data_IF_688007428199
#
_entry.id   IF_688007428199
#
_cell.length_a   1.000
_cell.length_b   1.000
_cell.length_c   1.000
_cell.angle_alpha   90.00
_cell.angle_beta   90.00
_cell.angle_gamma   90.00
#
_symmetry.space_group_name_H-M   'P 1'
#
loop_
_entity.id
_entity.type
_entity.pdbx_description
1 polymer ?
#
# COMPACT_ATOMS: atom_id res chain seq x y z
N UNK A 1 23.89 10.13 10.15
CA UNK A 1 22.49 9.42 9.89
C UNK A 1 23.12 8.09 8.76
N UNK A 2 22.25 7.52 9.15
CA UNK A 2 22.41 6.12 8.24
C UNK A 2 21.06 5.77 7.68
N UNK A 3 20.44 5.35 6.29
CA UNK A 3 19.13 4.94 6.61
C UNK A 3 19.43 3.18 6.24
N UNK A 4 18.20 2.40 6.35
CA UNK A 4 18.49 1.04 5.95
C UNK A 4 16.45 0.85 5.63
N UNK A 5 16.21 -0.15 4.63
CA UNK A 5 15.39 -0.83 4.52
C UNK A 5 14.52 -2.61 4.54
N UNK A 6 13.74 -3.06 4.91
CA UNK A 6 13.47 -4.29 4.70
C UNK A 6 12.86 -4.40 3.18
N UNK A 7 12.83 -3.54 2.50
CA UNK A 7 12.08 -3.69 1.07
C UNK A 7 13.06 -4.89 -0.13
N UNK A 8 12.75 -5.85 -0.85
CA UNK A 8 13.22 -6.40 -1.06
C UNK A 8 12.52 -6.34 -2.65
N UNK A 9 11.78 -5.50 -3.44
CA UNK A 9 11.39 -5.42 -4.54
C UNK A 9 11.84 -4.16 -5.11
N UNK A 10 11.76 -3.61 -6.26
CA UNK A 10 12.46 -2.49 -7.12
C UNK A 10 12.13 -1.10 -6.60
N UNK A 11 10.77 -1.06 -5.81
CA UNK A 11 10.17 0.13 -4.89
C UNK A 11 9.70 -0.18 -3.58
N UNK A 12 9.44 0.64 -2.70
CA UNK A 12 8.80 0.39 -1.32
C UNK A 12 7.59 -0.04 -1.84
N UNK A 13 6.93 -0.64 -0.38
CA UNK A 13 6.26 -1.26 -0.77
C UNK A 13 5.23 -0.85 1.16
N UNK A 14 3.84 -0.83 0.98
CA UNK A 14 2.98 -0.62 1.97
C UNK A 14 3.31 -1.91 3.11
N UNK A 15 4.23 -1.27 4.35
CA UNK A 15 4.17 -2.40 5.11
C UNK A 15 5.62 -2.81 5.31
N UNK A 16 6.82 -2.48 4.25
CA UNK A 16 7.79 -2.29 4.37
C UNK A 16 8.56 -1.37 5.84
N UNK A 17 9.54 -1.58 6.33
CA UNK A 17 10.18 -0.48 7.19
C UNK A 17 11.60 -0.22 6.57
N UNK A 18 11.65 1.41 7.19
CA UNK A 18 12.90 2.22 6.92
C UNK A 18 12.97 2.20 8.36
N UNK A 19 14.63 2.23 8.41
CA UNK A 19 15.09 2.34 9.68
C UNK A 19 16.51 3.54 9.26
N UNK A 20 16.10 4.69 9.93
CA UNK A 20 17.27 5.54 10.42
C UNK A 20 17.59 5.40 11.39
N UNK A 21 19.13 5.25 11.48
CA UNK A 21 19.80 5.71 12.30
C UNK A 21 20.35 6.90 12.87
N UNK A 22 20.60 7.56 13.40
CA UNK A 22 22.19 8.99 13.72
C UNK A 22 22.68 8.64 15.22
N UNK A 23 23.92 9.49 14.83
CA UNK A 23 24.47 9.70 16.22
C UNK A 23 24.33 10.99 16.86
N UNK A 24 24.23 10.96 18.17
CA UNK A 24 23.84 12.39 18.97
C UNK A 24 25.09 12.60 19.08
N UNK A 25 25.34 13.73 19.12
CA UNK A 25 26.30 14.60 20.07
C UNK A 25 25.87 16.16 20.54
N UNK A 26 26.01 16.17 21.57
CA UNK A 26 25.86 17.27 22.63
C UNK A 26 27.22 18.05 23.04
N UNK A 27 27.88 18.93 22.93
CA UNK A 27 28.86 19.52 23.73
C UNK A 27 28.93 19.86 25.30
N UNK A 28 27.80 19.70 25.57
CA UNK A 28 27.57 19.66 27.07
C UNK A 28 27.27 18.19 27.83
N UNK A 29 27.47 17.38 26.74
CA UNK A 29 27.20 16.02 27.33
C UNK A 29 25.94 15.51 28.23
N UNK A 30 24.44 16.41 27.41
CA UNK A 30 23.64 16.33 27.56
C UNK A 30 22.66 14.80 27.03
N UNK A 31 21.83 14.39 27.69
CA UNK A 31 21.25 12.99 26.97
C UNK A 31 19.85 13.95 26.16
N UNK A 32 19.75 12.48 24.83
CA UNK A 32 19.14 12.95 23.80
C UNK A 32 17.56 12.64 24.30
N UNK A 33 16.96 13.90 24.27
CA UNK A 33 15.29 14.10 23.62
C UNK A 33 14.50 13.89 22.49
N UNK A 34 15.33 13.31 21.18
CA UNK A 34 14.68 13.77 19.91
C UNK A 34 13.51 13.30 19.70
N UNK A 35 13.07 12.31 20.60
CA UNK A 35 12.14 10.83 20.33
C UNK A 35 10.63 11.85 19.27
N UNK A 36 10.55 12.78 20.17
CA UNK A 36 8.90 13.57 19.55
C UNK A 36 9.19 14.36 18.82
N UNK A 37 10.58 14.84 18.06
CA UNK A 37 11.07 15.67 16.91
C UNK A 37 11.64 15.11 15.83
N UNK A 38 11.16 13.62 15.75
CA UNK A 38 11.68 13.03 14.31
C UNK A 38 10.32 12.71 13.49
N UNK A 39 10.42 12.85 12.50
CA UNK A 39 8.74 13.17 12.17
C UNK A 39 9.38 12.66 10.52
N UNK A 40 7.69 11.65 9.92
CA UNK A 40 8.20 10.73 8.83
C UNK A 40 7.04 11.50 8.05
N UNK A 41 7.30 11.46 6.40
CA UNK A 41 6.22 11.81 5.56
C UNK A 41 6.05 11.18 4.46
N UNK A 42 5.08 11.08 3.55
CA UNK A 42 4.64 10.65 2.33
C UNK A 42 5.02 11.75 1.43
N UNK A 43 5.18 11.65 0.39
CA UNK A 43 5.04 13.06 -0.53
C UNK A 43 4.49 12.73 -1.81
N UNK A 44 3.51 13.04 -2.32
CA UNK A 44 2.41 12.62 -3.72
C UNK A 44 2.23 14.47 -4.39
N UNK A 45 2.89 13.93 -5.44
CA UNK A 45 2.93 14.96 -6.53
C UNK A 45 3.09 16.54 -6.09
N UNK A 46 4.30 16.59 -5.04
CA UNK A 46 5.00 17.89 -4.13
C UNK A 46 4.23 17.83 -3.02
N UNK A 47 3.27 17.29 -2.51
CA UNK A 47 2.47 17.63 -1.07
C UNK A 47 2.94 16.64 -0.54
N UNK A 48 4.00 16.99 0.77
CA UNK A 48 4.21 16.49 1.91
C UNK A 48 3.29 15.95 2.89
N UNK A 49 2.68 14.58 3.59
CA UNK A 49 1.84 14.82 4.27
C UNK A 49 2.28 13.88 5.52
N UNK A 50 2.51 14.30 6.50
CA UNK A 50 2.92 13.52 7.91
C UNK A 50 2.30 12.46 8.38
N UNK A 51 3.23 11.28 8.35
CA UNK A 51 2.81 9.59 8.65
C UNK A 51 2.31 9.32 10.47
N UNK A 52 1.25 9.25 10.59
CA UNK A 52 1.10 9.12 11.93
C UNK A 52 1.90 8.81 12.55
N UNK A 53 2.03 8.83 14.08
CA UNK A 53 3.53 8.47 14.86
C UNK A 53 2.60 7.17 14.91
N UNK A 54 2.08 6.98 15.07
CA UNK A 54 1.69 4.86 14.88
C UNK A 54 2.14 4.25 14.17
N UNK A 55 2.96 4.89 13.26
CA UNK A 55 3.92 3.63 12.30
C UNK A 55 5.06 4.13 12.44
N UNK A 56 5.38 4.99 13.26
CA UNK A 56 6.99 5.40 13.82
C UNK A 56 7.13 4.98 15.14
N UNK A 57 8.68 4.33 15.33
CA UNK A 57 8.95 4.15 16.53
C UNK A 57 10.38 4.62 16.86
N UNK A 58 10.40 5.66 17.83
CA UNK A 58 11.71 6.47 18.25
C UNK A 58 12.40 5.50 19.40
N UNK A 59 13.64 5.90 19.44
CA UNK A 59 14.30 5.80 20.75
C UNK A 59 15.59 6.56 20.78
N UNK A 60 15.62 7.31 21.88
CA UNK A 60 17.04 8.34 21.64
C UNK A 60 18.25 7.12 22.23
N UNK A 61 19.21 8.14 21.70
CA UNK A 61 20.67 7.57 22.63
C UNK A 61 20.74 7.52 23.49
N UNK A 62 21.20 6.40 24.35
CA UNK A 62 20.94 6.07 25.56
C UNK A 62 22.24 7.00 26.08
N UNK A 63 23.32 7.65 25.25
CA UNK A 63 24.53 8.32 25.78
C UNK A 63 24.98 9.29 24.56
N UNK A 64 25.78 10.24 24.95
CA UNK A 64 26.67 11.44 24.14
C UNK A 64 27.39 10.41 23.36
N UNK A 65 27.18 10.88 22.14
CA UNK A 65 27.80 10.19 20.94
C UNK A 65 27.42 8.78 20.54
N UNK A 66 26.40 8.42 21.55
CA UNK A 66 25.98 7.38 20.99
C UNK A 66 24.35 7.46 19.66
N UNK A 67 24.00 6.30 19.18
CA UNK A 67 22.90 5.90 18.29
C UNK A 67 21.37 6.26 19.30
N UNK A 68 20.93 7.08 18.31
CA UNK A 68 19.65 7.32 18.46
C UNK A 68 19.01 6.59 16.98
N UNK A 69 17.45 6.17 16.83
CA UNK A 69 16.88 5.28 16.37
C UNK A 69 15.77 5.71 15.68
N UNK A 70 15.51 5.40 14.09
CA UNK A 70 13.73 5.59 14.27
C UNK A 70 13.15 4.86 13.34
N UNK A 71 12.05 4.02 13.25
CA UNK A 71 11.59 2.65 12.40
C UNK A 71 10.31 3.71 12.46
N UNK A 72 9.96 3.92 10.49
CA UNK A 72 9.13 4.06 9.99
C UNK A 72 8.63 2.40 9.61
N UNK A 73 7.32 2.31 9.48
CA UNK A 73 6.29 1.12 8.66
C UNK A 73 5.48 1.75 7.88
N UNK A 74 6.18 1.62 6.71
CA UNK A 74 5.31 2.35 5.87
C UNK A 74 3.68 2.49 5.63
N UNK A 75 2.78 3.40 5.92
CA UNK A 75 1.20 2.93 6.21
C UNK A 75 0.53 2.60 4.67
N UNK A 76 -0.32 2.19 4.69
CA UNK A 76 -1.17 2.02 3.55
C UNK A 76 -1.39 3.29 2.78
N UNK A 77 -1.83 4.31 3.56
CA UNK A 77 -2.41 6.15 3.15
C UNK A 77 -0.80 6.30 2.58
N UNK A 78 0.45 6.08 2.25
CA UNK A 78 1.35 6.48 1.29
C UNK A 78 1.22 5.42 0.21
N UNK A 79 0.82 4.41 -0.19
CA UNK A 79 0.79 3.91 -1.51
C UNK A 79 0.29 4.98 -2.38
N UNK A 80 0.95 4.90 -3.72
CA UNK A 80 1.48 5.80 -4.82
C UNK A 80 2.17 7.17 -4.56
N UNK A 81 2.47 7.36 -3.31
CA UNK A 81 3.53 8.22 -3.21
C UNK A 81 4.93 8.40 -3.43
N UNK A 82 6.02 9.23 -3.64
CA UNK A 82 6.71 8.90 -4.92
C UNK A 82 7.68 9.24 -4.07
N UNK A 83 8.33 9.64 -2.86
CA UNK A 83 9.36 9.77 -2.10
C UNK A 83 8.65 9.64 -0.70
N UNK A 84 9.46 8.95 0.30
CA UNK A 84 9.54 9.03 1.82
C UNK A 84 10.50 10.04 2.35
N UNK A 85 10.33 10.90 2.65
CA UNK A 85 10.73 12.25 3.66
C UNK A 85 10.66 12.08 5.43
N UNK A 86 12.03 12.14 5.68
CA UNK A 86 12.41 12.58 7.11
C UNK A 86 13.19 13.82 7.56
N UNK A 87 12.32 14.17 8.45
CA UNK A 87 12.92 15.48 9.33
C UNK A 87 12.98 14.96 10.73
N UNK A 88 14.41 15.22 11.02
CA UNK A 88 14.72 15.15 12.78
C UNK A 88 15.19 16.88 12.85
N UNK A 89 14.42 17.35 14.38
CA UNK A 89 14.98 18.19 15.12
C UNK A 89 16.02 17.66 15.89
N UNK A 90 16.91 17.96 15.86
CA UNK A 90 17.46 17.66 17.42
C UNK A 90 17.62 18.38 18.46
N UNK A 91 16.96 17.53 19.83
CA UNK A 91 16.59 18.16 21.02
C UNK A 91 17.40 17.28 22.13
N UNK A 92 17.95 18.07 22.79
CA UNK A 92 18.69 17.76 24.04
C UNK A 92 17.66 17.62 25.35
N UNK A 93 17.49 16.93 26.40
CA UNK A 93 17.35 16.37 27.49
C UNK A 93 17.15 17.86 28.93
N UNK A 94 18.23 18.26 28.40
CA UNK A 94 18.85 19.91 29.25
C UNK A 94 19.68 20.42 28.09
N UNK A 95 20.23 21.83 29.28
CA UNK A 95 21.26 22.72 28.35
C UNK A 95 20.34 24.01 27.73
N UNK A 96 21.47 24.52 27.53
CA UNK A 96 21.31 25.52 26.41
C UNK A 96 22.20 25.75 25.29
N UNK A 97 21.53 25.87 24.19
CA UNK A 97 20.16 25.29 23.52
C UNK A 97 19.58 24.60 23.75
N UNK A 98 18.69 24.13 24.13
CA UNK A 98 17.55 22.74 24.07
C UNK A 98 17.19 22.28 22.72
N UNK A 99 17.35 23.13 21.36
CA UNK A 99 17.32 22.85 20.30
C UNK A 99 18.18 22.77 19.57
N UNK A 100 18.65 21.50 18.85
CA UNK A 100 20.45 22.20 17.90
C UNK A 100 19.31 22.09 16.20
N UNK A 101 20.22 21.52 15.70
CA UNK A 101 20.32 21.23 14.20
C UNK A 101 18.93 20.53 13.56
N UNK A 102 18.56 21.30 12.72
CA UNK A 102 17.26 20.24 11.71
C UNK A 102 18.23 19.50 10.89
N UNK A 103 17.85 18.17 10.50
CA UNK A 103 18.24 17.76 9.33
C UNK A 103 17.18 17.10 8.37
N UNK A 104 17.33 17.30 6.96
CA UNK A 104 15.94 16.98 6.28
C UNK A 104 16.63 16.03 5.64
N UNK A 105 15.97 15.05 5.06
CA UNK A 105 16.42 14.13 3.93
C UNK A 105 14.38 14.06 2.91
N UNK A 106 14.94 14.79 1.92
CA UNK A 106 13.64 15.16 1.04
C UNK A 106 13.02 13.58 0.37
N UNK A 107 13.99 12.97 0.17
CA UNK A 107 13.83 11.37 -0.29
C UNK A 107 15.14 10.39 0.29
N UNK A 108 14.17 9.37 0.81
CA UNK A 108 15.35 8.48 1.28
C UNK A 108 16.21 7.42 0.32
N UNK A 109 15.34 7.70 -1.06
CA UNK A 109 15.99 7.05 -2.12
C UNK A 109 17.02 7.22 -2.45
N UNK A 110 16.99 9.06 -2.57
CA UNK A 110 18.20 10.13 -2.77
C UNK A 110 19.58 10.24 -2.35
N UNK A 111 19.25 9.94 -0.94
CA UNK A 111 20.17 10.96 0.13
C UNK A 111 20.01 10.49 1.20
N UNK A 112 20.56 10.67 2.64
CA UNK A 112 20.32 10.31 3.95
C UNK A 112 21.77 9.91 4.74
N UNK A 113 22.73 9.08 3.69
CA UNK A 113 23.56 7.99 4.66
C UNK A 113 23.43 6.51 4.39
N UNK A 114 23.99 5.81 4.81
CA UNK A 114 24.03 4.15 4.13
C UNK A 114 23.59 3.87 3.22
N UNK A 115 22.50 2.90 3.13
CA UNK A 115 22.03 2.36 2.13
C UNK A 115 20.57 3.28 1.63
N UNK A 116 20.26 3.51 0.61
CA UNK A 116 19.18 4.40 -0.07
C UNK A 116 18.17 3.52 -0.45
N UNK A 117 16.98 3.66 0.59
CA UNK A 117 15.50 3.29 -0.05
C UNK A 117 15.27 2.71 -1.58
N UNK A 118 14.68 1.67 -2.10
CA UNK A 118 13.96 1.57 -3.07
C UNK A 118 13.33 2.85 -3.63
N UNK A 119 13.12 3.73 -4.74
CA UNK A 119 12.41 4.61 -5.04
C UNK A 119 10.72 4.23 -5.21
N UNK A 120 10.47 5.38 -5.45
CA UNK A 120 8.54 5.66 -5.16
C UNK A 120 8.34 5.43 -6.92
N UNK A 121 6.78 4.88 -6.97
CA UNK A 121 6.21 5.30 -6.47
C UNK A 121 5.81 4.25 -5.57
N UNK A 122 5.42 4.28 -4.38
CA UNK A 122 4.87 3.40 -3.52
C UNK A 122 4.02 2.22 -3.68
N UNK A 123 4.53 0.70 -3.97
CA UNK A 123 3.23 -0.03 -4.16
C UNK A 123 2.89 -0.55 -3.01
N UNK A 124 1.05 -0.99 -3.68
CA UNK A 124 0.06 -1.92 -2.57
C UNK A 124 1.58 -3.12 -1.71
N UNK A 125 1.60 -3.51 -0.49
CA UNK A 125 2.21 -4.95 -0.01
C UNK A 125 0.82 -5.68 0.51
N UNK A 126 1.42 -6.14 1.42
CA UNK A 126 0.54 -7.60 2.15
C UNK A 126 -0.67 -7.05 2.90
N UNK A 127 -0.96 -5.99 3.14
CA UNK A 127 -1.44 -5.00 4.44
C UNK A 127 -2.90 -4.26 3.56
N UNK A 128 -3.26 -5.46 2.42
CA UNK A 128 -4.56 -4.94 1.66
C UNK A 128 -5.63 -6.05 2.15
N UNK A 129 -6.97 -5.34 1.68
CA UNK A 129 -8.00 -6.38 1.92
C UNK A 129 -8.94 -6.10 0.54
N UNK A 130 -8.76 -6.76 -0.46
CA UNK A 130 -9.38 -7.16 -1.33
C UNK A 130 -10.68 -7.29 -1.15
N UNK A 131 -12.15 -6.30 -2.15
CA UNK A 131 -13.09 -6.97 -1.62
C UNK A 131 -13.73 -6.98 -3.15
N UNK A 132 -14.94 -7.87 -3.44
CA UNK A 132 -15.86 -7.60 -4.49
C UNK A 132 -17.42 -7.45 -4.09
N UNK A 133 -17.93 -6.26 -4.57
CA UNK A 133 -19.39 -5.95 -4.22
C UNK A 133 -20.52 -5.62 -5.11
N UNK A 134 -21.58 -5.34 -4.24
CA UNK A 134 -22.35 -4.72 -5.66
C UNK A 134 -22.27 -3.05 -5.64
N UNK A 135 -22.62 -2.67 -6.69
CA UNK A 135 -22.81 -1.38 -7.22
C UNK A 135 -23.73 -0.57 -5.99
N UNK A 136 -24.71 -0.81 -6.10
CA UNK A 136 -25.61 -0.93 -5.36
C UNK A 136 -25.37 -0.94 -3.49
N UNK A 137 -24.38 -1.33 -3.23
CA UNK A 137 -23.79 -1.63 -1.77
C UNK A 137 -22.74 0.00 -1.41
N UNK A 138 -23.52 1.09 -1.03
CA UNK A 138 -22.66 1.99 -0.74
C UNK A 138 -21.69 2.19 0.52
N UNK A 139 -22.17 1.42 1.04
CA UNK A 139 -21.41 1.00 2.07
C UNK A 139 -20.17 0.28 2.41
N UNK A 140 -20.47 -0.34 1.22
CA UNK A 140 -19.32 -1.60 1.01
C UNK A 140 -19.73 -2.97 2.14
N UNK A 141 -20.10 -3.32 2.87
CA UNK A 141 -20.12 -3.91 4.09
C UNK A 141 -20.50 -5.46 3.74
N UNK A 142 -20.93 -6.04 2.54
CA UNK A 142 -21.05 -7.43 1.87
C UNK A 142 -20.10 -7.37 1.15
N UNK A 143 -18.75 -7.65 1.26
CA UNK A 143 -17.93 -8.21 0.47
C UNK A 143 -18.33 -9.91 -0.07
N UNK A 144 -18.16 -9.78 -1.04
CA UNK A 144 -18.53 -11.54 -1.96
C UNK A 144 -17.61 -12.04 -2.11
N UNK A 145 -16.12 -11.86 -1.91
CA UNK A 145 -14.95 -12.20 -2.43
C UNK A 145 -15.37 -13.37 -1.17
N UNK A 146 -14.87 -15.13 -1.45
CA UNK A 146 -14.76 -16.33 -0.95
C UNK A 146 -16.53 -16.77 -1.02
N UNK A 147 -17.28 -15.65 -0.83
CA UNK A 147 -18.83 -15.93 -0.38
C UNK A 147 -19.34 -17.49 -1.68
N UNK A 148 -20.52 -18.22 -1.11
CA UNK A 148 -21.05 -18.79 -2.27
C UNK A 148 -22.04 -18.49 -3.13
N UNK A 149 -21.96 -16.99 -3.13
CA UNK A 149 -23.13 -15.87 -3.50
C UNK A 149 -23.18 -15.73 -5.21
N UNK A 150 -23.99 -16.82 -6.26
CA UNK A 150 -24.42 -16.56 -7.14
C UNK A 150 -24.88 -14.98 -7.85
N UNK A 151 -23.77 -14.49 -8.76
CA UNK A 151 -23.80 -13.85 -9.47
C UNK A 151 -25.07 -13.44 -10.28
N UNK A 152 -25.89 -12.07 -10.64
CA UNK A 152 -26.59 -11.89 -11.09
C UNK A 152 -26.50 -11.28 -12.48
N UNK A 153 -27.21 -11.68 -13.56
CA UNK A 153 -27.42 -10.34 -14.64
C UNK A 153 -27.63 -9.23 -14.74
N UNK A 154 -28.44 -8.96 -14.09
CA UNK A 154 -29.42 -7.62 -13.66
C UNK A 154 -27.99 -6.48 -12.56
N UNK A 155 -27.27 -7.42 -12.14
CA UNK A 155 -26.46 -6.73 -11.17
C UNK A 155 -24.92 -6.22 -11.95
N UNK A 156 -24.44 -5.42 -11.12
CA UNK A 156 -23.15 -4.38 -11.34
C UNK A 156 -22.36 -4.90 -9.97
N UNK A 157 -20.67 -5.23 -10.86
CA UNK A 157 -20.34 -5.62 -9.49
C UNK A 157 -18.94 -4.59 -9.48
N UNK A 158 -18.81 -4.52 -8.65
CA UNK A 158 -17.39 -3.31 -8.12
C UNK A 158 -16.39 -4.36 -7.52
N UNK A 159 -15.07 -3.79 -7.69
CA UNK A 159 -13.78 -4.21 -7.29
C UNK A 159 -13.37 -3.17 -6.15
N UNK A 160 -13.48 -3.62 -4.73
CA UNK A 160 -12.32 -2.62 -4.15
C UNK A 160 -11.40 -2.94 -3.40
N UNK A 161 -9.78 -2.26 -3.19
CA UNK A 161 -8.84 -2.43 -2.62
C UNK A 161 -9.13 -1.69 -1.29
N UNK A 162 -8.83 -2.34 -0.22
CA UNK A 162 -8.85 -1.34 1.01
C UNK A 162 -7.27 -1.25 1.88
N UNK A 163 -7.04 -0.43 2.54
CA UNK A 163 -6.37 -0.79 3.77
C UNK A 163 -7.05 -1.53 5.10
N UNK A 164 -6.05 -2.20 5.06
CA UNK A 164 -6.92 -3.85 5.86
C UNK A 164 -7.15 -2.93 7.32
N UNK A 165 -6.19 -2.06 7.57
CA UNK A 165 -6.61 -1.50 9.08
C UNK A 165 -7.92 -0.48 8.42
N UNK A 166 -8.37 -0.33 7.81
CA UNK A 166 -9.17 0.71 7.58
C UNK A 166 -10.48 0.38 6.65
N UNK A 167 -10.54 -0.91 6.72
CA UNK A 167 -12.03 -0.96 5.21
C UNK A 167 -12.88 -0.26 5.51
N UNK A 168 -13.43 0.07 3.92
CA UNK A 168 -14.34 0.97 4.29
C UNK A 168 -14.24 2.44 3.96
N UNK A 169 -12.85 2.89 4.72
CA UNK A 169 -12.58 4.05 4.79
C UNK A 169 -11.68 4.35 3.84
N UNK A 170 -10.86 3.77 3.90
CA UNK A 170 -9.26 4.02 2.81
C UNK A 170 -9.23 3.12 1.50
N UNK A 171 -10.05 3.54 0.56
CA UNK A 171 -9.96 3.03 -0.94
C UNK A 171 -8.62 3.64 -1.89
N UNK A 172 -7.95 2.13 -2.13
CA UNK A 172 -6.81 2.22 -3.03
C UNK A 172 -7.11 1.59 -4.32
N UNK A 173 -8.25 1.28 -4.41
CA UNK A 173 -8.20 0.94 -5.83
C UNK A 173 -7.76 1.33 -6.74
N UNK A 174 -7.68 3.03 -7.07
CA UNK A 174 -6.99 3.92 -7.79
C UNK A 174 -5.21 3.78 -7.70
N UNK A 175 -4.62 3.05 -7.23
CA UNK A 175 -3.11 2.81 -7.14
C UNK A 175 -2.98 1.52 -7.68
N UNK A 176 -4.22 0.70 -8.24
CA UNK A 176 -3.84 -0.57 -8.83
C UNK A 176 -4.13 -0.54 -10.15
N UNK A 177 -3.59 -0.90 -11.05
CA UNK A 177 -4.54 -1.90 -12.09
C UNK A 177 -5.14 -3.06 -12.03
N UNK A 178 -6.70 -3.77 -12.85
CA UNK A 178 -7.08 -4.41 -11.95
C UNK A 178 -7.49 -5.27 -12.86
N UNK A 179 -7.97 -6.46 -13.60
CA UNK A 179 -9.04 -6.85 -14.44
C UNK A 179 -9.59 -8.21 -13.75
N UNK A 180 -10.91 -8.27 -14.67
CA UNK A 180 -12.03 -8.95 -13.95
C UNK A 180 -11.30 -10.50 -14.95
N UNK A 181 -11.88 -11.70 -14.08
CA UNK A 181 -11.12 -12.72 -14.59
C UNK A 181 -12.44 -13.89 -14.36
N UNK A 182 -12.38 -14.85 -15.29
CA UNK A 182 -13.43 -16.29 -14.78
C UNK A 182 -12.76 -17.53 -14.76
N UNK A 183 -12.72 -18.30 -13.63
CA UNK A 183 -12.34 -19.12 -12.91
C UNK A 183 -12.84 -20.24 -12.97
N UNK A 184 -12.79 -21.63 -13.04
CA UNK A 184 -13.72 -22.81 -12.83
C UNK A 184 -14.11 -23.19 -13.79
N UNK A 185 -15.41 -24.11 -13.77
CA UNK A 185 -15.55 -24.88 -14.97
C UNK A 185 -16.73 -24.31 -14.86
N UNK A 186 -17.76 -24.46 -16.14
CA UNK A 186 -18.92 -24.37 -16.46
C UNK A 186 -19.78 -25.10 -15.68
N UNK A 187 -21.28 -24.68 -16.14
CA UNK A 187 -22.33 -25.08 -15.38
C UNK A 187 -23.06 -26.32 -15.66
N UNK A 188 -22.83 -27.04 -17.40
CA UNK A 188 -23.38 -27.89 -17.73
C UNK A 188 -22.54 -28.65 -18.57
N UNK A 189 -22.15 -28.10 -19.75
CA UNK A 189 -20.94 -28.48 -20.74
C UNK A 189 -19.41 -29.09 -20.10
N UNK A 190 -18.95 -28.52 -19.22
CA UNK A 190 -18.12 -28.82 -18.47
C UNK A 190 -16.57 -28.40 -18.95
N UNK A 191 -16.61 -27.05 -19.52
CA UNK A 191 -15.79 -26.44 -20.13
C UNK A 191 -14.81 -25.54 -19.06
N UNK A 192 -13.69 -25.84 -19.05
CA UNK A 192 -12.48 -25.39 -17.91
C UNK A 192 -11.94 -24.50 -18.66
N UNK A 193 -11.88 -23.62 -17.22
CA UNK A 193 -11.17 -22.23 -17.75
C UNK A 193 -9.65 -22.79 -17.46
N UNK A 194 -8.78 -21.48 -18.57
CA UNK A 194 -7.32 -21.77 -17.81
C UNK A 194 -7.02 -21.37 -16.86
N UNK A 195 -5.69 -22.05 -16.07
CA UNK A 195 -5.23 -22.10 -14.67
C UNK A 195 -5.37 -20.60 -14.39
N UNK A 196 -5.06 -19.75 -15.17
CA UNK A 196 -4.45 -17.99 -15.25
C UNK A 196 -5.98 -17.26 -15.70
N UNK A 197 -7.44 -18.10 -16.10
CA UNK A 197 -8.66 -18.23 -15.80
C UNK A 197 -8.93 -17.06 -17.24
N UNK A 198 -10.28 -16.65 -17.59
CA UNK A 198 -10.37 -16.24 -19.28
C UNK A 198 -10.59 -15.06 -18.65
N UNK A 199 -9.79 -14.09 -19.25
CA UNK A 199 -9.45 -12.76 -18.90
C UNK A 199 -10.37 -11.97 -19.73
N UNK A 200 -11.62 -11.21 -18.66
CA UNK A 200 -12.63 -10.21 -19.29
C UNK A 200 -11.83 -8.79 -20.13
N UNK A 201 -12.77 -8.41 -20.75
CA UNK A 201 -12.41 -6.75 -21.80
C UNK A 201 -12.78 -5.65 -20.44
N UNK A 202 -12.81 -5.99 -18.99
CA UNK A 202 -13.31 -5.33 -18.26
C UNK A 202 -11.79 -5.35 -17.57
N UNK A 203 -11.34 -3.74 -18.04
CA UNK A 203 -10.06 -3.27 -17.29
C UNK A 203 -10.70 -1.97 -16.27
N UNK A 204 -10.03 -2.11 -15.07
CA UNK A 204 -10.29 -0.61 -14.21
C UNK A 204 -11.64 -0.17 -14.38
N UNK A 205 -12.61 -0.85 -14.44
CA UNK A 205 -14.06 -0.39 -14.53
C UNK A 205 -15.07 -1.73 -13.56
N UNK A 206 -16.20 -0.98 -13.39
CA UNK A 206 -17.39 -1.82 -13.18
C UNK A 206 -17.47 -3.00 -14.18
N UNK A 207 -17.74 -4.45 -13.11
CA UNK A 207 -18.11 -5.92 -13.98
C UNK A 207 -19.72 -5.52 -14.32
N UNK A 208 -20.29 -6.53 -15.69
CA UNK A 208 -21.75 -6.71 -15.58
C UNK A 208 -21.57 -8.09 -16.37
N UNK A 209 -22.52 -8.87 -15.78
CA UNK A 209 -22.35 -10.02 -16.29
C UNK A 209 -22.82 -10.04 -17.58
N UNK A 210 -24.04 -9.50 -17.91
CA UNK A 210 -24.23 -8.79 -19.51
C UNK A 210 -23.63 -8.96 -20.64
N UNK A 211 -22.38 -8.14 -20.30
CA UNK A 211 -21.49 -7.38 -21.04
C UNK A 211 -19.93 -8.49 -21.60
N UNK A 212 -19.72 -9.61 -21.25
CA UNK A 212 -18.68 -9.61 -20.90
C UNK A 212 -18.12 -11.13 -21.98
N UNK A 213 -17.42 -10.03 -23.36
CA UNK A 213 -16.60 -10.83 -24.32
C UNK A 213 -15.31 -11.04 -23.77
N UNK A 214 -14.45 -11.64 -24.24
CA UNK A 214 -13.20 -11.05 -24.59
C UNK A 214 -12.83 -9.75 -25.59
N UNK A 215 -11.63 -9.11 -25.28
CA UNK A 215 -11.14 -8.18 -25.25
C UNK A 215 -11.50 -8.01 -27.16
N UNK A 216 -11.44 -8.42 -27.86
CA UNK A 216 -11.38 -8.61 -29.48
C UNK A 216 -12.76 -9.13 -29.40
N UNK A 217 -13.83 -8.89 -28.70
CA UNK A 217 -15.61 -9.01 -29.01
C UNK A 217 -15.93 -10.40 -29.06
N UNK A 218 -15.34 -11.62 -28.83
CA UNK A 218 -15.59 -12.91 -28.99
C UNK A 218 -15.93 -13.67 -28.12
N UNK A 219 -16.94 -14.55 -28.31
CA UNK A 219 -17.59 -15.68 -27.00
C UNK A 219 -16.03 -15.99 -25.82
N UNK A 220 -16.14 -15.81 -24.98
CA UNK A 220 -15.23 -15.41 -23.75
C UNK A 220 -14.93 -16.64 -23.09
N UNK A 221 -15.37 -17.56 -22.51
CA UNK A 221 -15.41 -18.79 -22.37
C UNK A 221 -15.19 -20.26 -23.60
N UNK A 222 -15.99 -20.32 -24.67
CA UNK A 222 -16.17 -21.00 -25.10
C UNK A 222 -17.24 -22.30 -25.19
N UNK A 223 -17.60 -21.84 -23.75
CA UNK A 223 -19.14 -23.00 -23.31
C UNK A 223 -20.58 -22.20 -23.93
N UNK A 224 -21.13 -23.50 -24.09
CA UNK A 224 -22.77 -22.95 -24.51
C UNK A 224 -23.43 -22.34 -23.38
N UNK A 225 -23.17 -22.68 -21.90
CA UNK A 225 -23.31 -21.97 -20.69
C UNK A 225 -23.18 -20.71 -20.79
N UNK A 226 -21.78 -19.95 -21.34
CA UNK A 226 -21.88 -18.67 -21.38
C UNK A 226 -20.21 -18.67 -20.21
N UNK A 227 -21.25 -17.85 -19.19
CA UNK A 227 -20.25 -17.33 -17.79
C UNK A 227 -20.81 -18.13 -16.95
N UNK A 228 -22.31 -19.07 -17.27
CA UNK A 228 -22.27 -19.84 -15.69
C UNK A 228 -21.55 -20.81 -15.31
N UNK A 229 -21.87 -20.43 -14.10
CA UNK A 229 -21.03 -22.09 -13.34
C UNK A 229 -19.43 -21.68 -12.84
N UNK A 230 -19.07 -20.20 -13.82
CA UNK A 230 -17.58 -19.85 -13.54
C UNK A 230 -17.15 -18.75 -12.48
N UNK A 231 -16.66 -18.54 -11.71
CA UNK A 231 -16.40 -18.27 -10.32
C UNK A 231 -15.77 -16.48 -11.12
N UNK A 232 -16.11 -15.50 -10.49
CA UNK A 232 -15.37 -13.88 -10.81
C UNK A 232 -14.72 -13.76 -9.85
N UNK A 233 -13.21 -13.79 -10.66
CA UNK A 233 -11.98 -12.84 -9.41
C UNK A 233 -11.58 -11.82 -10.57
N UNK A 234 -10.70 -11.62 -9.48
CA UNK A 234 -10.06 -9.78 -9.75
C UNK A 234 -8.61 -10.70 -10.22
N UNK A 235 -7.91 -9.82 -10.70
CA UNK A 235 -6.75 -9.74 -10.47
C UNK A 235 -6.00 -8.41 -10.88
N UNK A 236 -5.07 -8.21 -9.80
CA UNK A 236 -4.35 -6.62 -9.63
C UNK A 236 -3.36 -6.29 -9.50
N UNK A 237 -2.46 -5.49 -9.57
CA UNK A 237 -1.27 -5.52 -9.51
C UNK A 237 -0.50 -3.84 -9.56
#
# INVERSE_FOLDING_TARGET
MDLSSNATGATLASGDTIILTYIYNDADEDLDNSTDYVNWYYTKGDVDTQITTTSITNSAAKTNGGEGKSVLTIPATAIGADAIKVVIQEFSASGDPISGQTISVADTSLGGGGTTTPPGPIAPGSNVTPGIYLSTDTLFSNNLLGSATRLSTSNVYVFKLWDSEAVGVIDLTNAVHYNWRLLGVSATDSVAAPTTGFVTSVTNADFSVSMNTAADGKPLTGSVDGMQGFQLTVDYN
#
